data_IF_420495868016
#
_entry.id   IF_420495868016
#
_cell.length_a   1.000
_cell.length_b   1.000
_cell.length_c   1.000
_cell.angle_alpha   90.00
_cell.angle_beta   90.00
_cell.angle_gamma   90.00
#
_symmetry.space_group_name_H-M   'P 1'
#
loop_
_entity.id
_entity.type
_entity.pdbx_description
1 polymer ?
#
# COMPACT_ATOMS: atom_id res chain seq x y z
N UNK A 1 4.50 47.19 -1.72
CA UNK A 1 3.27 46.87 -1.84
C UNK A 1 3.49 45.97 -3.54
N UNK A 2 2.86 44.81 -3.29
CA UNK A 2 2.78 43.46 -4.11
C UNK A 2 3.94 42.56 -4.63
N UNK A 3 3.73 41.59 -3.74
CA UNK A 3 4.17 40.27 -4.39
C UNK A 3 2.20 40.00 -4.17
N UNK A 4 1.70 39.95 -5.29
CA UNK A 4 0.10 39.64 -5.53
C UNK A 4 0.35 38.50 -5.83
N UNK A 5 -0.01 37.41 -4.86
CA UNK A 5 -1.00 35.97 -4.74
C UNK A 5 -0.12 34.85 -5.59
N UNK A 6 -0.09 33.93 -4.47
CA UNK A 6 0.73 32.55 -4.63
C UNK A 6 -0.49 32.17 -5.98
N UNK A 7 1.01 31.73 -7.09
CA UNK A 7 -0.27 31.08 -8.50
C UNK A 7 -0.79 30.18 -8.22
N UNK A 8 -0.95 29.56 -7.44
CA UNK A 8 -1.58 27.98 -6.44
C UNK A 8 -2.36 28.72 -5.35
N UNK A 9 -3.56 28.98 -5.58
CA UNK A 9 -4.63 29.01 -4.45
C UNK A 9 -4.99 27.83 -3.54
N UNK A 10 -3.96 27.24 -3.09
CA UNK A 10 -4.10 26.20 -1.95
C UNK A 10 -2.54 26.35 -1.45
N UNK A 11 -2.82 26.65 -0.04
CA UNK A 11 -1.87 26.60 0.75
C UNK A 11 -1.36 25.13 1.22
N UNK A 12 -2.34 23.98 0.78
CA UNK A 12 -1.49 23.09 0.78
C UNK A 12 -2.29 21.45 -0.57
N UNK A 13 -1.13 22.40 -1.80
CA UNK A 13 -1.42 21.06 -2.87
C UNK A 13 -1.27 19.98 -2.82
N UNK A 14 -0.57 19.77 -1.88
CA UNK A 14 -0.37 18.07 -1.35
C UNK A 14 -1.13 17.58 -1.15
N UNK A 15 -2.43 17.61 -0.32
CA UNK A 15 -3.56 17.20 0.24
C UNK A 15 -4.54 16.29 -1.03
N UNK A 16 -4.34 16.99 -2.36
CA UNK A 16 -4.80 16.58 -3.35
C UNK A 16 -4.12 15.58 -4.22
N UNK A 17 -2.80 15.65 -4.16
CA UNK A 17 -1.72 14.63 -5.00
C UNK A 17 -1.71 13.35 -3.72
N UNK A 18 -1.54 13.21 -2.49
CA UNK A 18 -2.07 12.18 -1.74
C UNK A 18 -3.32 11.79 -1.32
N UNK A 19 -4.60 12.65 -1.80
CA UNK A 19 -5.77 11.69 -1.65
C UNK A 19 -5.87 11.13 -2.89
N UNK A 20 -5.57 11.42 -4.05
CA UNK A 20 -5.54 10.67 -5.50
C UNK A 20 -4.88 9.23 -4.99
N UNK A 21 -3.40 9.98 -5.04
CA UNK A 21 -2.55 8.14 -5.57
C UNK A 21 -3.27 7.40 -4.08
N UNK A 22 -3.68 7.71 -2.73
CA UNK A 22 -4.17 7.12 -1.82
C UNK A 22 -5.49 6.26 -2.63
N UNK A 23 -6.57 6.65 -2.82
CA UNK A 23 -7.17 6.30 -3.28
C UNK A 23 -7.35 5.81 -4.60
N UNK A 24 -6.13 5.86 -5.77
CA UNK A 24 -5.47 5.21 -7.13
C UNK A 24 -5.06 4.26 -6.97
N UNK A 25 -4.33 3.79 -5.69
CA UNK A 25 -3.44 2.59 -5.35
C UNK A 25 -4.62 1.99 -5.02
N UNK A 26 -5.43 2.32 -3.63
CA UNK A 26 -6.60 1.28 -3.73
C UNK A 26 -7.25 0.84 -4.30
N UNK A 27 -7.97 1.87 -5.21
CA UNK A 27 -8.90 1.61 -6.41
C UNK A 27 -8.04 0.22 -7.09
N UNK A 28 -7.14 0.56 -7.39
CA UNK A 28 -6.38 -0.44 -9.08
C UNK A 28 -6.02 -1.74 -8.27
N UNK A 29 -5.42 -1.91 -6.59
CA UNK A 29 -5.18 -2.55 -6.22
C UNK A 29 -6.44 -4.01 -6.28
N UNK A 30 -7.70 -2.90 -5.85
CA UNK A 30 -8.84 -3.76 -5.23
C UNK A 30 -9.60 -4.43 -6.43
N UNK A 31 -9.30 -3.72 -7.82
CA UNK A 31 -9.61 -4.22 -9.07
C UNK A 31 -8.90 -5.19 -9.85
N UNK A 32 -7.58 -5.32 -9.37
CA UNK A 32 -6.40 -6.00 -10.31
C UNK A 32 -6.68 -7.65 -9.82
N UNK A 33 -7.59 -8.20 -10.75
CA UNK A 33 -7.85 -9.53 -11.41
C UNK A 33 -6.33 -10.13 -11.87
N UNK A 34 -4.88 -9.51 -11.94
CA UNK A 34 -4.06 -10.12 -12.80
C UNK A 34 -3.51 -11.51 -12.43
N UNK A 35 -3.32 -12.64 -12.94
CA UNK A 35 -3.06 -14.13 -12.78
C UNK A 35 -1.56 -13.52 -11.29
N UNK A 36 -0.98 -12.63 -11.79
CA UNK A 36 0.35 -11.97 -10.28
C UNK A 36 0.01 -11.17 -9.47
N UNK A 37 -1.19 -10.92 -9.31
CA UNK A 37 -1.62 -10.45 -8.43
C UNK A 37 -2.55 -11.36 -7.31
N UNK A 38 -2.75 -12.14 -8.04
CA UNK A 38 -3.35 -13.51 -7.22
C UNK A 38 -2.57 -14.46 -6.60
N UNK A 39 -1.47 -14.56 -7.22
CA UNK A 39 -0.39 -15.20 -6.75
C UNK A 39 0.19 -14.76 -5.35
N UNK A 40 0.38 -13.45 -5.34
CA UNK A 40 0.97 -12.51 -4.51
C UNK A 40 -0.13 -12.57 -3.44
N UNK A 41 -1.59 -12.64 -3.46
CA UNK A 41 -2.88 -12.83 -2.20
C UNK A 41 -2.19 -13.99 -1.41
N UNK A 42 -1.96 -15.16 -2.26
CA UNK A 42 -2.17 -16.42 -1.88
C UNK A 42 -0.74 -16.44 -0.97
N UNK A 43 0.60 -15.96 -1.63
CA UNK A 43 1.93 -16.22 -0.54
C UNK A 43 1.51 -15.46 0.63
N UNK A 44 0.80 -14.03 0.59
CA UNK A 44 0.53 -13.46 1.89
C UNK A 44 -0.11 -14.15 2.72
N UNK A 45 -1.56 -14.98 1.53
CA UNK A 45 -2.46 -16.09 2.80
C UNK A 45 -1.34 -17.26 3.66
N UNK A 46 -0.36 -17.77 2.72
CA UNK A 46 0.41 -18.47 3.41
C UNK A 46 1.31 -18.07 4.40
N UNK A 47 1.92 -16.63 4.44
CA UNK A 47 2.74 -16.21 5.70
C UNK A 47 1.08 -15.89 7.23
N UNK A 48 0.40 -15.15 6.30
CA UNK A 48 -0.61 -15.16 7.75
C UNK A 48 -1.06 -16.07 8.41
N UNK A 49 -1.59 -17.62 7.69
CA UNK A 49 -1.33 -18.76 8.52
C UNK A 49 -0.11 -19.04 9.57
N UNK A 50 0.85 -18.85 9.03
CA UNK A 50 2.40 -18.94 9.57
C UNK A 50 2.62 -18.24 10.82
N UNK A 51 2.00 -17.03 10.84
CA UNK A 51 2.36 -15.96 11.76
C UNK A 51 1.36 -16.52 13.00
N UNK A 52 0.51 -16.71 12.59
CA UNK A 52 -0.82 -17.34 13.77
C UNK A 52 -0.90 -18.15 14.15
N UNK A 53 -0.35 -19.36 13.38
CA UNK A 53 -0.15 -21.25 13.66
C UNK A 53 0.94 -21.30 14.36
N UNK A 54 2.19 -20.66 14.40
CA UNK A 54 3.64 -20.90 14.40
C UNK A 54 3.88 -22.18 13.32
N UNK A 55 3.24 -22.50 12.12
CA UNK A 55 3.30 -23.66 11.72
C UNK A 55 4.69 -23.51 11.01
N UNK A 56 6.04 -24.27 11.06
CA UNK A 56 7.27 -23.88 10.80
C UNK A 56 8.16 -22.94 11.15
N UNK A 57 7.94 -22.58 12.16
CA UNK A 57 8.78 -22.24 13.75
C UNK A 57 9.55 -23.17 14.03
N UNK A 58 9.24 -24.24 13.80
CA UNK A 58 10.06 -25.42 14.96
C UNK A 58 11.24 -25.59 14.15
N UNK A 59 11.82 -24.79 13.09
CA UNK A 59 13.31 -24.79 12.43
C UNK A 59 13.71 -23.66 13.20
N UNK A 60 13.89 -23.72 14.56
CA UNK A 60 14.71 -22.77 15.59
C UNK A 60 16.29 -23.24 14.87
N UNK A 61 16.60 -21.74 14.64
CA UNK A 61 17.93 -21.25 13.42
C UNK A 61 19.37 -21.78 15.00
N UNK A 62 20.24 -22.69 15.00
CA UNK A 62 20.36 -22.77 15.78
C UNK A 62 22.15 -21.62 15.74
N UNK A 63 22.31 -20.71 16.55
CA UNK A 63 23.36 -19.75 16.63
C UNK A 63 24.31 -20.26 16.71
#
# INVERSE_FOLDING_TARGET
LGHASAIFPYEYPALFSIAVAFIGIWFFSATDNSPEGNLEREKFRAQFIRSQTGLGVEQGRAH
#
